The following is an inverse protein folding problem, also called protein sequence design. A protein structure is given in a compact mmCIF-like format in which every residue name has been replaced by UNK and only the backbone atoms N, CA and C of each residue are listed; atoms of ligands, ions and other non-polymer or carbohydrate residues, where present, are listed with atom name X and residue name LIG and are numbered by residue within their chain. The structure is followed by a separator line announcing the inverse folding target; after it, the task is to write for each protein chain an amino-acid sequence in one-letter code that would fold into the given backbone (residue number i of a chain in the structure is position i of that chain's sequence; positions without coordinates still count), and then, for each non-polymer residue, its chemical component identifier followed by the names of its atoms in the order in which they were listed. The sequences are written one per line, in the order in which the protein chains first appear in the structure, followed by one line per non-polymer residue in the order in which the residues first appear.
data_IF_214689065958
#
_entry.id   IF_214689065958
#
_cell.length_a   1.000
_cell.length_b   1.000
_cell.length_c   1.000
_cell.angle_alpha   90.00
_cell.angle_beta   90.00
_cell.angle_gamma   90.00
#
_symmetry.space_group_name_H-M   'P 1'
#
loop_
_entity.id
_entity.type
_entity.pdbx_description
1 polymer ?
#
# COMPACT_ATOMS: atom_id res chain seq x y z
N UNK A 1 -15.53 -42.00 41.09
CA UNK A 1 -15.89 -40.64 41.10
C UNK A 1 -15.23 -39.41 40.42
N UNK A 2 -14.94 -39.38 39.06
CA UNK A 2 -14.00 -38.44 38.24
C UNK A 2 -15.18 -37.37 36.97
N UNK A 3 -15.82 -36.34 37.36
CA UNK A 3 -16.21 -35.91 36.32
C UNK A 3 -15.09 -35.33 35.14
N UNK A 4 -15.34 -35.28 33.64
CA UNK A 4 -14.60 -34.56 33.01
C UNK A 4 -15.46 -34.27 32.04
N UNK A 5 -15.38 -33.02 31.55
CA UNK A 5 -16.26 -32.52 30.53
C UNK A 5 -16.57 -32.69 29.08
N UNK A 6 -17.16 -32.24 28.15
CA UNK A 6 -17.64 -32.47 27.15
C UNK A 6 -16.73 -31.85 26.21
N UNK A 7 -16.34 -32.27 25.03
CA UNK A 7 -15.41 -31.69 24.13
C UNK A 7 -15.97 -30.53 23.04
N UNK A 8 -15.83 -29.68 22.67
CA UNK A 8 -16.82 -28.37 22.27
C UNK A 8 -15.99 -28.64 20.48
N UNK A 9 -16.78 -28.66 20.29
CA UNK A 9 -16.76 -28.62 18.44
C UNK A 9 -15.61 -27.14 18.18
N UNK A 10 -14.85 -27.82 18.10
CA UNK A 10 -14.05 -26.49 17.36
C UNK A 10 -14.55 -26.16 15.83
N UNK A 11 -14.95 -25.63 15.23
CA UNK A 11 -15.91 -24.95 14.16
C UNK A 11 -14.65 -24.15 12.98
N UNK A 12 -13.90 -24.73 12.24
CA UNK A 12 -12.87 -23.94 11.81
C UNK A 12 -13.43 -23.26 10.82
N UNK A 13 -13.09 -21.93 10.88
CA UNK A 13 -13.48 -20.60 9.76
C UNK A 13 -13.05 -21.36 8.52
N UNK A 14 -13.45 -21.48 7.43
CA UNK A 14 -13.55 -21.46 6.23
C UNK A 14 -12.48 -20.58 5.88
N UNK A 15 -11.39 -20.68 4.54
CA UNK A 15 -11.06 -19.89 3.79
C UNK A 15 -11.73 -19.46 3.03
N UNK A 16 -12.23 -18.24 2.78
CA UNK A 16 -12.70 -17.07 2.22
C UNK A 16 -11.76 -17.22 0.91
N UNK A 17 -12.29 -17.61 -0.09
CA UNK A 17 -11.63 -17.70 -1.58
C UNK A 17 -11.58 -16.51 -2.36
N UNK A 18 -10.47 -16.40 -2.37
CA UNK A 18 -10.51 -15.02 -2.90
C UNK A 18 -10.28 -15.35 -4.29
N UNK A 19 -11.41 -14.90 -5.31
CA UNK A 19 -11.14 -15.68 -6.57
C UNK A 19 -10.12 -14.37 -7.43
N UNK A 20 -8.87 -15.41 -7.81
CA UNK A 20 -7.91 -14.82 -8.60
C UNK A 20 -8.51 -13.74 -9.97
N UNK A 21 -8.37 -12.32 -9.76
CA UNK A 21 -9.01 -11.79 -11.06
C UNK A 21 -8.46 -11.94 -12.40
N UNK A 22 -9.26 -12.73 -13.03
CA UNK A 22 -8.66 -13.05 -14.59
C UNK A 22 -8.34 -11.72 -15.32
N UNK A 23 -7.33 -12.32 -16.07
CA UNK A 23 -6.74 -11.31 -16.85
C UNK A 23 -7.62 -10.40 -17.70
N UNK A 24 -7.97 -9.24 -17.42
CA UNK A 24 -9.08 -8.39 -18.27
C UNK A 24 -8.35 -8.39 -19.95
N UNK A 25 -9.17 -8.92 -21.05
CA UNK A 25 -8.70 -8.69 -22.81
C UNK A 25 -8.84 -7.08 -22.82
N UNK A 26 -7.51 -6.69 -23.67
CA UNK A 26 -7.64 -5.64 -23.82
C UNK A 26 -8.76 -5.03 -25.01
N UNK A 27 -9.83 -4.33 -24.31
CA UNK A 27 -10.66 -3.58 -25.19
C UNK A 27 -11.82 -3.98 -24.63
N UNK A 28 -11.80 -4.61 -23.44
CA UNK A 28 -13.49 -4.52 -22.38
C UNK A 28 -13.76 -3.34 -21.71
N UNK A 29 -15.34 -3.02 -21.92
CA UNK A 29 -15.91 -1.95 -21.43
C UNK A 29 -15.33 -1.96 -19.95
N UNK A 30 -15.05 -1.20 -19.17
CA UNK A 30 -15.07 -0.83 -17.71
C UNK A 30 -16.11 -1.56 -16.74
N UNK A 31 -16.82 -2.47 -16.30
CA UNK A 31 -17.37 -2.48 -15.48
C UNK A 31 -18.16 -1.21 -14.69
N UNK A 32 -19.39 -1.04 -15.11
CA UNK A 32 -20.44 -0.05 -14.11
C UNK A 32 -19.99 0.10 -12.85
N UNK A 33 -19.59 0.91 -12.02
CA UNK A 33 -19.01 0.73 -10.53
C UNK A 33 -21.02 0.48 -10.27
N UNK A 34 -20.89 -0.06 -8.84
CA UNK A 34 -22.33 -0.59 -8.67
C UNK A 34 -22.16 -0.29 -6.84
N UNK A 35 -22.85 0.43 -6.74
CA UNK A 35 -23.19 0.58 -5.03
C UNK A 35 -22.69 -0.71 -4.08
N UNK A 36 -21.93 -0.50 -3.22
CA UNK A 36 -21.73 -1.67 -2.29
C UNK A 36 -21.86 -2.05 -0.60
N UNK A 37 -23.22 -2.74 -0.07
CA UNK A 37 -23.67 -2.81 1.01
C UNK A 37 -22.39 -2.72 2.32
N UNK A 38 -21.09 -3.15 1.79
CA UNK A 38 -20.01 -2.98 2.89
C UNK A 38 -19.59 -1.56 2.72
N UNK A 39 -19.87 -0.63 2.28
CA UNK A 39 -19.52 0.73 2.55
C UNK A 39 -21.09 1.71 2.49
N UNK A 40 -22.11 1.54 2.88
CA UNK A 40 -23.42 1.95 3.21
C UNK A 40 -23.31 2.46 4.37
N UNK A 41 -22.62 2.01 5.32
CA UNK A 41 -22.66 2.64 6.87
C UNK A 41 -21.66 4.02 6.56
N UNK A 42 -20.82 3.97 5.54
CA UNK A 42 -19.82 5.63 5.48
C UNK A 42 -20.43 6.33 4.95
N UNK A 43 -20.37 7.67 5.58
CA UNK A 43 -20.69 8.82 4.91
C UNK A 43 -19.74 9.25 3.66
N UNK A 44 -20.40 9.91 2.52
CA UNK A 44 -19.25 10.42 1.33
C UNK A 44 -17.89 11.23 1.69
N UNK A 45 -18.04 11.62 2.77
CA UNK A 45 -17.03 12.68 3.18
C UNK A 45 -15.93 11.50 4.47
N UNK A 46 -16.69 10.26 4.90
CA UNK A 46 -15.91 9.18 5.46
C UNK A 46 -15.32 8.30 4.44
N UNK A 47 -16.00 8.47 3.11
CA UNK A 47 -15.56 7.61 2.41
C UNK A 47 -14.28 8.07 1.57
N UNK A 48 -13.96 9.53 1.75
CA UNK A 48 -13.20 10.00 1.30
C UNK A 48 -12.17 10.30 1.94
N UNK A 49 -11.98 10.18 3.04
CA UNK A 49 -11.04 10.20 4.28
C UNK A 49 -10.85 9.03 3.98
N UNK A 50 -11.66 7.50 4.60
CA UNK A 50 -10.84 6.19 4.05
C UNK A 50 -10.16 5.90 3.07
N UNK A 51 -10.74 6.45 1.92
CA UNK A 51 -9.72 6.40 0.73
C UNK A 51 -8.62 6.51 0.79
N UNK A 52 -8.74 7.99 1.25
CA UNK A 52 -7.23 8.93 1.84
C UNK A 52 -6.31 8.17 2.54
N UNK A 53 -7.00 7.64 3.55
CA UNK A 53 -6.60 6.81 4.63
C UNK A 53 -4.89 6.01 4.01
N UNK A 54 -6.14 4.67 3.37
CA UNK A 54 -5.86 3.93 2.60
C UNK A 54 -4.74 4.27 1.46
N UNK A 55 -5.11 5.17 0.89
CA UNK A 55 -3.92 5.74 0.19
C UNK A 55 -2.20 5.71 0.36
N UNK A 56 -2.51 6.82 1.77
CA UNK A 56 -1.66 7.28 2.63
C UNK A 56 -0.66 5.74 3.29
N UNK A 57 -1.76 5.23 3.54
CA UNK A 57 -0.74 3.46 4.16
C UNK A 57 -0.17 3.00 2.98
N UNK A 58 -1.04 2.86 1.42
CA UNK A 58 0.08 2.37 0.14
C UNK A 58 0.96 3.15 -0.36
N UNK A 59 1.19 4.19 0.12
CA UNK A 59 2.44 4.82 -0.40
C UNK A 59 3.62 4.38 0.80
N UNK A 60 3.25 4.15 2.29
CA UNK A 60 4.50 3.87 3.19
C UNK A 60 4.57 2.45 2.63
N UNK A 61 3.80 1.68 2.40
CA UNK A 61 4.44 0.05 1.84
C UNK A 61 5.17 0.27 0.67
N UNK A 62 4.87 0.82 -0.31
CA UNK A 62 5.45 1.04 -1.99
C UNK A 62 6.67 1.22 -1.23
N UNK A 63 7.10 2.64 -0.33
CA UNK A 63 8.14 2.99 -0.06
C UNK A 63 8.96 2.09 0.96
N UNK A 64 8.57 1.53 1.64
CA UNK A 64 9.32 0.19 2.18
C UNK A 64 9.85 -1.11 1.58
N UNK A 65 8.83 -0.89 0.39
CA UNK A 65 9.57 -2.01 -0.57
C UNK A 65 10.41 -1.99 -1.67
N UNK A 66 10.92 -0.36 -1.78
CA UNK A 66 11.40 0.00 -2.69
C UNK A 66 13.07 -0.26 -1.80
N UNK A 67 12.58 0.04 -0.50
CA UNK A 67 13.91 -0.03 0.55
C UNK A 67 14.43 -1.56 0.56
N UNK A 68 13.47 -2.52 0.81
CA UNK A 68 13.95 -3.63 0.77
C UNK A 68 14.35 -4.31 -0.77
N UNK A 69 13.85 -3.86 -1.73
CA UNK A 69 14.22 -4.29 -3.11
C UNK A 69 15.88 -4.11 -3.21
N UNK A 70 16.20 -2.36 -3.14
CA UNK A 70 17.30 -2.02 -3.15
C UNK A 70 18.44 -2.44 -2.57
N UNK A 71 17.86 -3.09 -1.35
CA UNK A 71 18.94 -4.05 -0.19
C UNK A 71 19.14 -5.09 -0.37
N UNK A 72 18.11 -5.60 -1.05
CA UNK A 72 18.34 -7.44 -2.16
C UNK A 72 19.11 -6.65 -3.30
N UNK A 73 18.85 -6.39 -4.19
CA UNK A 73 19.81 -5.96 -4.82
C UNK A 73 21.55 -5.63 -4.83
N UNK A 74 21.78 -5.14 -3.50
CA UNK A 74 22.90 -4.86 -2.97
C UNK A 74 23.47 -6.32 -2.61
N UNK A 75 22.34 -6.51 -1.56
CA UNK A 75 23.46 -8.41 -0.98
C UNK A 75 23.13 -9.29 -2.18
N UNK A 76 22.39 -9.36 -3.34
CA UNK A 76 22.43 -10.35 -4.04
C UNK A 76 23.65 -9.94 -5.21
N UNK A 77 24.50 -8.29 -5.43
CA UNK A 77 25.25 -8.38 -6.10
C UNK A 77 26.42 -8.43 -5.73
N UNK A 78 26.86 -8.51 -3.93
CA UNK A 78 27.71 -8.84 -3.48
C UNK A 78 28.61 -7.77 -3.04
N UNK A 79 27.96 -7.14 -3.33
CA UNK A 79 28.58 -5.54 -3.32
C UNK A 79 29.26 -5.44 -2.26
N UNK A 80 28.62 -5.57 -0.54
CA UNK A 80 28.85 -5.64 1.14
C UNK A 80 30.62 -6.20 0.60
N UNK A 81 30.74 -7.31 0.22
CA UNK A 81 32.15 -7.89 0.43
C UNK A 81 33.29 -7.54 -0.84
N UNK A 82 32.99 -6.39 -1.07
CA UNK A 82 33.84 -5.90 -2.09
C UNK A 82 34.01 -4.19 -1.52
N UNK A 83 34.07 -4.07 -0.98
CA UNK A 83 33.50 -2.86 -0.53
C UNK A 83 31.95 -1.63 -1.17
N UNK A 84 31.48 -1.39 -0.38
CA UNK A 84 30.72 -0.25 -1.34
C UNK A 84 30.87 0.97 -1.50
N UNK A 85 30.49 0.74 -3.34
CA UNK A 85 31.29 1.79 -4.16
C UNK A 85 29.86 2.49 -5.00
N UNK A 86 29.79 3.76 -4.86
CA UNK A 86 29.54 4.33 -5.56
C UNK A 86 29.01 4.26 -7.41
N UNK A 87 29.84 3.85 -7.82
CA UNK A 87 29.94 3.36 -9.71
C UNK A 87 29.20 1.78 -9.58
N UNK A 88 28.97 1.31 -8.37
CA UNK A 88 28.29 -0.26 -8.29
C UNK A 88 27.18 0.00 -8.04
N UNK A 89 26.42 1.44 -6.96
CA UNK A 89 25.20 1.58 -6.86
C UNK A 89 24.45 1.94 -7.48
N UNK A 90 25.07 3.31 -8.16
CA UNK A 90 24.28 4.15 -9.30
C UNK A 90 23.47 2.62 -10.33
N UNK A 91 23.98 2.33 -10.79
CA UNK A 91 23.18 0.72 -11.84
C UNK A 91 21.80 0.29 -10.94
N UNK A 92 22.69 -0.75 -9.88
CA UNK A 92 21.41 -1.08 -9.02
C UNK A 92 20.26 -0.69 -8.40
N UNK A 93 20.16 1.10 -7.91
CA UNK A 93 19.32 1.66 -7.66
C UNK A 93 18.43 2.71 -8.68
N UNK A 94 19.36 2.43 -10.38
CA UNK A 94 18.69 3.61 -11.15
C UNK A 94 17.77 2.32 -12.17
N UNK A 95 17.82 0.75 -12.17
CA UNK A 95 17.44 0.10 -13.13
C UNK A 95 15.80 0.15 -12.58
N UNK A 96 15.35 0.49 -11.58
CA UNK A 96 13.61 0.05 -11.66
C UNK A 96 13.12 0.47 -12.39
N UNK A 97 12.85 0.54 -13.65
CA UNK A 97 11.78 0.51 -14.92
C UNK A 97 10.62 0.89 -14.06
N UNK A 98 10.22 1.85 -13.92
CA UNK A 98 8.93 2.67 -13.66
C UNK A 98 8.17 1.88 -14.94
N UNK A 99 7.03 0.92 -14.31
CA UNK A 99 6.06 0.52 -15.32
C UNK A 99 5.82 0.92 -16.11
N UNK A 100 5.56 0.72 -17.66
CA UNK A 100 4.80 1.34 -18.60
C UNK A 100 3.57 1.14 -17.96
N UNK A 101 2.82 1.72 -17.01
CA UNK A 101 1.49 2.13 -16.93
C UNK A 101 1.36 3.61 -16.74
N UNK A 102 -0.15 3.99 -17.26
CA UNK A 102 -0.19 5.67 -17.19
C UNK A 102 -0.06 5.43 -15.63
N UNK A 103 0.91 6.68 -15.73
CA UNK A 103 1.05 7.51 -14.27
C UNK A 103 0.46 8.51 -13.92
N UNK A 104 -0.39 8.69 -13.27
CA UNK A 104 -1.08 9.71 -12.42
C UNK A 104 0.35 10.71 -12.07
N UNK A 105 0.66 11.70 -11.83
CA UNK A 105 1.31 12.29 -11.23
C UNK A 105 0.79 12.39 -9.64
N UNK A 106 0.95 11.16 -9.04
CA UNK A 106 1.08 11.84 -7.09
C UNK A 106 1.98 12.80 -6.52
N UNK A 107 1.55 13.16 -5.84
CA UNK A 107 2.27 14.75 -4.97
C UNK A 107 2.76 13.26 -3.84
N UNK A 108 4.41 12.69 -3.64
CA UNK A 108 4.25 12.00 -2.51
C UNK A 108 4.94 13.37 -1.81
N UNK A 109 4.15 13.52 -0.89
CA UNK A 109 4.35 14.68 0.24
C UNK A 109 5.37 13.18 1.09
N UNK A 110 6.30 13.53 1.28
CA UNK A 110 7.03 13.42 2.75
C UNK A 110 6.56 14.13 3.59
N UNK A 111 5.89 13.35 4.73
CA UNK A 111 5.41 13.68 5.84
C UNK A 111 6.85 13.79 6.80
N UNK A 112 6.66 14.97 7.43
CA UNK A 112 7.73 15.75 8.45
C UNK A 112 7.76 14.50 9.90
N UNK A 113 6.90 14.20 9.93
CA UNK A 113 6.87 13.28 10.80
C UNK A 113 7.92 11.73 10.61
N UNK A 114 8.91 11.42 11.04
CA UNK A 114 9.54 10.54 10.77
C UNK A 114 9.12 9.12 10.14
N UNK A 115 9.71 8.16 9.51
CA UNK A 115 9.08 6.99 9.54
C UNK A 115 9.03 6.28 9.96
N UNK A 116 7.22 5.92 10.13
CA UNK A 116 6.40 5.24 11.06
C UNK A 116 7.15 3.33 10.74
N UNK A 117 7.28 3.54 11.99
CA UNK A 117 8.22 1.59 11.59
C UNK A 117 7.12 0.98 11.32
N UNK A 118 7.47 -0.24 10.47
CA UNK A 118 6.35 -1.29 10.14
C UNK A 118 6.95 -2.16 11.63
N UNK A 119 5.92 -2.82 11.96
CA UNK A 119 6.49 -3.63 13.21
C UNK A 119 6.97 -4.82 12.23
N UNK A 120 8.38 -5.44 12.96
CA UNK A 120 9.09 -6.64 12.41
C UNK A 120 10.08 -5.51 10.90
N UNK A 121 9.32 -4.90 10.58
CA UNK A 121 10.76 -4.85 9.42
C UNK A 121 11.90 -3.87 9.72
N UNK A 122 11.49 -3.08 10.71
CA UNK A 122 12.37 -2.52 11.69
C UNK A 122 13.81 -3.50 11.92
N UNK A 123 13.23 -4.44 12.75
CA UNK A 123 14.50 -5.10 13.23
C UNK A 123 15.11 -5.82 11.97
N UNK A 124 14.54 -6.34 10.92
CA UNK A 124 15.14 -6.81 9.20
C UNK A 124 16.27 -5.65 8.88
N UNK A 125 15.51 -4.39 8.92
CA UNK A 125 16.43 -2.93 8.51
C UNK A 125 17.33 -2.88 9.74
N UNK A 126 17.98 -3.08 10.74
CA UNK A 126 18.74 -2.63 11.79
C UNK A 126 19.75 -3.99 11.56
N UNK A 127 19.27 -5.23 11.30
CA UNK A 127 20.39 -6.60 11.12
C UNK A 127 21.48 -6.07 10.16
N UNK A 128 22.95 -6.20 10.97
CA UNK A 128 23.52 -6.62 10.07
C UNK A 128 24.19 -8.08 10.37
N UNK A 129 25.09 -8.09 8.67
CA UNK A 129 25.74 -9.59 8.32
C UNK A 129 26.89 -9.46 8.53
N UNK A 130 27.44 -10.01 8.70
CA UNK A 130 29.28 -9.99 8.98
C UNK A 130 30.02 -10.35 7.36
N UNK A 131 30.42 -9.84 6.89
CA UNK A 131 30.53 -10.06 4.93
C UNK A 131 31.28 -11.83 4.86
N UNK A 132 31.91 -11.96 5.66
CA UNK A 132 32.48 -13.33 5.79
C UNK A 132 31.19 -14.66 5.76
N UNK A 133 30.37 -14.08 6.66
CA UNK A 133 29.15 -15.00 6.66
C UNK A 133 28.42 -15.23 5.62
N UNK A 134 28.76 -16.02 4.44
CA UNK A 134 28.28 -16.57 3.28
C UNK A 134 26.81 -17.42 4.08
N UNK A 135 26.71 -17.98 5.24
CA UNK A 135 25.68 -18.69 5.72
C UNK A 135 24.19 -17.82 6.01
N UNK A 136 24.69 -16.57 7.11
CA UNK A 136 24.23 -15.86 7.52
C UNK A 136 23.42 -14.73 6.46
N UNK A 137 24.60 -14.77 5.36
CA UNK A 137 23.84 -13.99 4.06
C UNK A 137 22.60 -14.50 3.29
N UNK A 138 22.84 -15.82 2.84
CA UNK A 138 22.12 -16.63 2.48
C UNK A 138 20.33 -16.32 3.12
N UNK A 139 20.51 -16.85 4.09
CA UNK A 139 19.16 -16.59 5.36
C UNK A 139 18.89 -15.23 5.28
N UNK A 140 19.76 -13.83 5.28
CA UNK A 140 19.42 -12.58 5.84
C UNK A 140 18.75 -12.34 4.04
N UNK A 141 19.30 -13.10 3.27
CA UNK A 141 18.78 -12.56 1.75
C UNK A 141 17.26 -13.12 1.71
N UNK A 142 17.08 -14.40 1.94
CA UNK A 142 15.91 -15.33 2.18
C UNK A 142 14.78 -14.50 2.82
N UNK A 143 15.17 -13.87 4.33
CA UNK A 143 14.12 -12.98 4.96
C UNK A 143 13.44 -11.63 4.36
N UNK A 144 14.67 -11.28 3.35
CA UNK A 144 14.40 -9.83 2.76
C UNK A 144 13.31 -10.28 1.72
N UNK A 145 13.57 -11.49 0.75
CA UNK A 145 12.91 -11.84 -0.27
C UNK A 145 11.27 -12.00 0.66
N UNK A 146 10.94 -12.71 1.45
CA UNK A 146 9.93 -12.95 2.43
C UNK A 146 9.53 -11.85 2.96
N UNK A 147 10.03 -10.60 3.34
CA UNK A 147 9.29 -9.14 3.68
C UNK A 147 9.17 -8.70 2.42
N UNK A 148 9.71 -8.65 1.50
CA UNK A 148 9.39 -7.79 0.03
C UNK A 148 7.88 -8.83 -0.44
N UNK A 149 8.19 -9.85 -0.20
CA UNK A 149 6.64 -10.69 -1.08
C UNK A 149 5.52 -10.08 -0.49
N UNK A 150 5.70 -10.18 1.61
CA UNK A 150 4.73 -9.86 2.29
C UNK A 150 4.30 -8.32 2.13
N UNK A 151 5.04 -7.26 1.88
CA UNK A 151 4.59 -6.30 0.99
C UNK A 151 4.34 -6.17 -0.21
N UNK A 152 4.53 -7.00 -1.12
CA UNK A 152 3.85 -6.84 -2.29
C UNK A 152 2.55 -7.22 -2.32
N UNK A 153 1.77 -8.11 -1.39
CA UNK A 153 0.79 -9.14 -1.30
C UNK A 153 0.01 -8.05 -0.77
N UNK A 154 0.41 -7.11 0.52
CA UNK A 154 -0.42 -6.57 1.42
C UNK A 154 -0.76 -5.01 -0.03
N UNK A 155 0.48 -4.29 -0.38
CA UNK A 155 0.32 -3.78 -1.45
C UNK A 155 -0.73 -3.99 -2.32
N UNK A 156 -0.98 -4.98 -3.40
CA UNK A 156 -1.95 -5.54 -3.70
C UNK A 156 -3.19 -5.57 -2.89
N UNK A 157 -3.28 -5.99 -1.99
CA UNK A 157 -4.83 -5.77 -1.27
C UNK A 157 -4.91 -4.32 -1.04
N UNK A 158 -4.09 -3.52 -0.97
CA UNK A 158 -4.06 -1.96 -0.20
C UNK A 158 -4.65 -1.27 -1.97
N UNK A 159 -4.54 -1.88 -2.84
CA UNK A 159 -5.26 -0.77 -4.16
C UNK A 159 -5.99 -1.99 -4.41
N UNK A 160 -6.51 -2.95 -4.75
CA UNK A 160 -8.36 -3.36 -4.53
C UNK A 160 -8.97 -2.43 -3.28
N UNK A 161 -8.76 -2.55 -2.16
CA UNK A 161 -9.25 -1.68 -1.48
C UNK A 161 -9.89 -0.08 -1.73
N UNK A 162 -8.60 0.40 -2.30
CA UNK A 162 -8.58 2.18 -2.84
C UNK A 162 -9.66 1.27 -4.25
N UNK A 163 -9.40 0.62 -5.09
CA UNK A 163 -10.27 0.54 -6.21
C UNK A 163 -11.52 0.05 -5.94
N UNK A 164 -12.49 -0.70 -5.10
CA UNK A 164 -13.21 -0.36 -4.64
C UNK A 164 -14.01 1.07 -4.12
N UNK A 165 -13.22 1.07 -3.19
CA UNK A 165 -13.66 2.96 -2.50
C UNK A 165 -13.85 3.93 -3.40
N UNK A 166 -13.04 4.05 -4.53
CA UNK A 166 -13.00 4.73 -5.83
C UNK A 166 -14.50 4.10 -6.49
N UNK A 167 -14.70 2.99 -7.10
CA UNK A 167 -15.55 2.51 -7.51
C UNK A 167 -17.13 3.20 -6.78
N UNK A 168 -17.12 3.07 -5.57
CA UNK A 168 -18.25 3.33 -5.20
C UNK A 168 -18.53 4.47 -4.81
N UNK A 169 -17.18 6.00 -4.52
CA UNK A 169 -17.68 6.85 -4.73
C UNK A 169 -18.28 7.38 -6.11
N UNK A 170 -17.45 6.87 -7.09
CA UNK A 170 -18.06 7.26 -8.53
C UNK A 170 -19.69 6.74 -8.52
N UNK A 171 -20.29 5.23 -7.98
CA UNK A 171 -21.91 5.13 -8.17
C UNK A 171 -22.43 6.38 -7.16
N UNK A 172 -21.89 6.64 -6.22
CA UNK A 172 -22.75 7.72 -5.61
C UNK A 172 -22.63 8.88 -6.03
N UNK A 173 -21.49 9.78 -6.82
CA UNK A 173 -21.84 10.81 -7.30
C UNK A 173 -22.78 10.58 -8.76
N UNK A 174 -22.80 8.94 -9.44
CA UNK A 174 -23.62 8.98 -10.74
C UNK A 174 -25.03 9.23 -9.99
N UNK A 175 -25.73 8.77 -8.86
CA UNK A 175 -26.90 8.94 -8.21
C UNK A 175 -27.37 10.15 -8.03
N UNK A 176 -26.31 10.81 -7.32
CA UNK A 176 -26.14 12.28 -6.81
C UNK A 176 -25.06 13.68 -7.05
N UNK A 177 -25.17 13.58 -8.09
CA UNK A 177 -24.03 14.53 -8.96
C UNK A 177 -23.14 15.57 -7.76
N UNK A 178 -24.23 16.71 -7.13
CA UNK A 178 -24.35 17.54 -5.84
C UNK A 178 -23.18 17.09 -4.83
N UNK A 179 -23.06 15.94 -4.47
CA UNK A 179 -21.86 15.79 -3.64
C UNK A 179 -20.59 15.95 -3.62
N UNK A 180 -20.52 16.13 -5.24
CA UNK A 180 -19.15 16.47 -6.01
C UNK A 180 -18.83 18.00 -5.46
N UNK A 181 -19.78 19.08 -4.98
CA UNK A 181 -19.79 20.17 -4.76
C UNK A 181 -19.26 20.49 -3.33
N UNK A 182 -19.16 19.29 -2.64
CA UNK A 182 -18.83 19.30 -1.14
C UNK A 182 -17.39 18.91 -1.10
N UNK A 183 -16.57 18.86 -2.31
CA UNK A 183 -15.20 18.17 -2.63
C UNK A 183 -14.53 19.29 -2.48
N UNK A 184 -15.00 20.49 -3.47
CA UNK A 184 -14.54 22.18 -3.37
C UNK A 184 -14.29 22.61 -1.86
N UNK A 185 -13.00 23.39 -2.06
CA UNK A 185 -12.43 24.25 -0.68
C UNK A 185 -13.48 25.69 -1.28
N UNK A 186 -14.57 25.68 -0.75
CA UNK A 186 -15.29 26.74 -0.46
C UNK A 186 -14.63 27.67 0.26
N UNK A 187 -13.81 28.41 -0.14
CA UNK A 187 -13.19 29.71 0.84
C UNK A 187 -14.37 30.21 1.40
N UNK A 188 -14.37 30.32 3.03
CA UNK A 188 -15.76 30.77 3.60
C UNK A 188 -15.19 32.38 3.50
N UNK A 189 -15.61 32.90 2.48
CA UNK A 189 -15.45 34.29 2.16
C UNK A 189 -15.51 35.05 3.56
N UNK A 190 -14.26 35.64 4.03
CA UNK A 190 -14.55 36.89 4.94
C UNK A 190 -14.65 37.80 3.86
N UNK A 191 -15.61 38.03 3.87
CA UNK A 191 -16.63 39.17 2.83
C UNK A 191 -16.34 40.42 3.97
N UNK A 192 -14.76 41.08 3.82
CA UNK A 192 -14.55 42.09 4.50
C UNK A 192 -15.87 43.13 3.82
N UNK A 193 -16.08 43.58 4.73
CA UNK A 193 -17.09 44.97 4.21
C UNK A 193 -16.43 46.10 3.85
N UNK A 194 -16.51 46.30 2.58
CA UNK A 194 -15.88 47.58 2.07
C UNK A 194 -16.68 49.00 2.81
N UNK A 195 -15.89 49.73 3.45
CA UNK A 195 -16.53 50.97 4.17
C UNK A 195 -16.91 51.49 2.21
N UNK A 196 -18.10 51.97 2.35
CA UNK A 196 -19.07 53.12 1.34
C UNK A 196 -17.82 54.57 1.67
N UNK A 197 -17.07 55.46 1.18
CA UNK A 197 -17.02 56.48 0.77
C UNK A 197 -17.72 56.77 -0.17
#
# INVERSE_FOLDING_TARGET
MKQSAPRDGATSPAPLAAGVPAQRRKGERRPEPVLSEAYAHLSVDGLREYRRALSDEEHRVSYWRRILQARLDLVASGTTRKGVDHDRLTPLLTTQRLGAGRRALNSVVHGDGGIPPLPLLQELWERQVEPDDDAGRAAFEDDLRLAEQALSAYRSALHARIGQATGELIARYRDSPELCLSALPLERGTVAARPRD
#
